data_IF_299294295205
#
_entry.id   IF_299294295205
#
_cell.length_a   1.000
_cell.length_b   1.000
_cell.length_c   1.000
_cell.angle_alpha   90.00
_cell.angle_beta   90.00
_cell.angle_gamma   90.00
#
_symmetry.space_group_name_H-M   'P 1'
#
loop_
_entity.id
_entity.type
_entity.pdbx_description
1 polymer ?
#
# COMPACT_ATOMS: atom_id res chain seq x y z
N UNK A 1 -10.99 -0.34 12.84
CA UNK A 1 -11.33 -0.96 11.52
C UNK A 1 -10.01 -1.61 11.21
N UNK A 2 -9.24 -0.29 11.02
CA UNK A 2 -7.69 -1.00 10.06
C UNK A 2 -7.04 -1.87 10.63
N UNK A 3 -7.33 -2.01 12.28
CA UNK A 3 -6.02 -2.75 12.66
C UNK A 3 -6.68 -4.31 12.74
N UNK A 4 -8.17 -4.33 12.37
CA UNK A 4 -8.77 -5.70 12.39
C UNK A 4 -8.75 -5.78 10.56
N UNK A 5 -8.75 -5.37 9.73
CA UNK A 5 -8.25 -5.48 8.43
C UNK A 5 -6.89 -5.89 7.83
N UNK A 6 -5.89 -4.93 8.84
CA UNK A 6 -4.57 -5.68 8.75
C UNK A 6 -4.20 -6.98 9.22
N UNK A 7 -4.28 -6.58 10.61
CA UNK A 7 -4.37 -8.11 11.30
C UNK A 7 -5.01 -9.20 10.44
N UNK A 8 -6.12 -9.68 9.75
CA UNK A 8 -6.49 -10.61 8.86
C UNK A 8 -5.77 -10.89 7.99
N UNK A 9 -5.05 -9.78 6.98
CA UNK A 9 -4.00 -9.96 6.07
C UNK A 9 -3.00 -10.12 6.25
N UNK A 10 -2.03 -9.89 7.70
CA UNK A 10 -0.37 -10.26 7.85
C UNK A 10 -0.67 -11.22 9.16
N UNK A 11 -0.28 -10.36 10.47
CA UNK A 11 -0.48 -11.10 11.57
C UNK A 11 -1.16 -9.69 12.58
N UNK A 12 -1.63 -10.92 13.82
CA UNK A 12 -2.25 -10.04 14.88
C UNK A 12 -1.46 -8.99 15.34
N UNK A 13 -2.78 -7.81 15.67
CA UNK A 13 -1.58 -6.74 16.65
C UNK A 13 -0.88 -6.88 17.32
N UNK A 14 0.49 -6.72 17.32
CA UNK A 14 1.05 -7.00 18.30
C UNK A 14 1.05 -5.99 19.93
N UNK A 15 0.64 -4.92 19.75
CA UNK A 15 0.67 -3.59 20.60
C UNK A 15 -0.61 -3.60 21.63
N UNK A 16 0.01 -2.87 22.79
CA UNK A 16 -1.32 -2.94 23.26
C UNK A 16 -2.15 -1.67 22.99
N UNK A 17 -1.71 -1.02 22.28
CA UNK A 17 -2.64 0.78 22.20
C UNK A 17 -2.01 0.92 20.42
N UNK A 18 -3.24 1.81 19.98
CA UNK A 18 -2.91 2.76 18.55
C UNK A 18 -3.76 3.58 18.53
N UNK A 19 -3.01 4.87 19.10
CA UNK A 19 -3.70 6.22 18.99
C UNK A 19 -3.28 6.95 17.15
N UNK A 20 -4.20 7.82 16.86
CA UNK A 20 -4.56 8.51 16.06
C UNK A 20 -5.50 9.84 16.58
N UNK A 21 -3.99 10.58 16.04
CA UNK A 21 -4.20 12.55 16.42
C UNK A 21 -4.34 13.20 15.73
N UNK A 22 -5.45 14.18 15.82
CA UNK A 22 -5.50 15.41 14.89
C UNK A 22 -4.67 15.95 14.85
N UNK A 23 -3.88 16.23 13.31
CA UNK A 23 -3.06 17.19 13.17
C UNK A 23 -2.84 17.98 12.09
N UNK A 24 -1.96 18.47 11.60
CA UNK A 24 -1.70 19.72 9.93
C UNK A 24 -1.85 18.67 8.71
N UNK A 25 -1.12 17.16 9.05
CA UNK A 25 -0.46 16.63 8.26
C UNK A 25 -0.83 14.86 8.47
N UNK A 26 -0.55 14.38 7.77
CA UNK A 26 -0.42 13.08 7.97
C UNK A 26 1.09 12.28 8.27
N UNK A 27 0.84 11.41 9.44
CA UNK A 27 2.22 11.18 9.62
C UNK A 27 2.20 9.81 10.81
N UNK A 28 3.28 9.22 10.43
CA UNK A 28 3.20 7.42 11.47
C UNK A 28 4.46 8.08 11.74
N UNK A 29 3.96 7.04 13.17
CA UNK A 29 5.51 6.36 14.33
C UNK A 29 4.60 4.89 14.57
N UNK A 30 5.30 4.32 15.59
CA UNK A 30 4.89 3.35 16.19
C UNK A 30 3.73 3.55 17.25
N UNK A 31 2.46 2.84 17.28
CA UNK A 31 1.69 3.06 18.08
C UNK A 31 0.78 4.39 17.90
N UNK A 32 1.54 5.68 17.45
CA UNK A 32 0.58 6.56 17.00
C UNK A 32 0.86 7.48 15.18
N UNK A 33 -0.28 7.81 14.74
CA UNK A 33 -0.28 8.05 13.88
C UNK A 33 -0.89 9.93 13.87
N UNK A 34 -0.59 10.49 13.06
CA UNK A 34 -1.40 12.00 12.88
C UNK A 34 -1.98 11.70 11.48
N UNK A 35 -3.20 12.69 11.65
CA UNK A 35 -4.21 12.85 10.46
C UNK A 35 -4.86 14.31 10.22
N UNK A 36 -5.10 14.72 9.02
CA UNK A 36 -5.77 16.03 8.91
C UNK A 36 -7.21 16.04 9.94
N UNK A 37 -7.95 16.67 10.61
CA UNK A 37 -9.11 16.81 10.74
C UNK A 37 -9.66 16.20 9.26
N UNK A 38 -11.67 16.11 9.76
CA UNK A 38 -12.58 16.21 8.82
C UNK A 38 -13.04 17.79 8.69
N UNK A 39 -13.15 18.16 9.88
CA UNK A 39 -14.18 19.59 10.39
C UNK A 39 -13.22 21.08 9.33
N UNK A 40 -14.08 22.22 9.01
CA UNK A 40 -14.06 23.28 8.96
C UNK A 40 -13.87 23.81 9.76
N UNK A 41 -12.86 25.39 9.50
CA UNK A 41 -13.21 26.45 10.23
C UNK A 41 -14.76 26.53 11.08
N UNK A 42 -15.83 26.29 10.64
CA UNK A 42 -16.89 26.45 11.51
C UNK A 42 -17.78 25.21 12.06
N UNK A 43 -16.85 24.04 11.95
CA UNK A 43 -17.29 22.91 12.39
C UNK A 43 -18.09 21.98 11.51
N UNK A 44 -18.46 22.81 10.43
CA UNK A 44 -18.78 21.63 9.27
C UNK A 44 -18.26 20.80 8.40
N UNK A 45 -18.36 19.67 7.59
CA UNK A 45 -17.76 18.85 6.99
C UNK A 45 -18.37 18.44 5.21
N UNK A 46 -18.05 18.36 4.75
CA UNK A 46 -18.41 17.66 3.25
C UNK A 46 -18.13 15.97 3.29
N UNK A 47 -18.85 15.42 2.56
CA UNK A 47 -18.43 14.02 2.31
C UNK A 47 -16.63 13.91 1.66
N UNK A 48 -16.95 14.76 0.84
CA UNK A 48 -15.29 14.93 0.27
C UNK A 48 -14.62 15.08 1.36
N UNK A 49 -14.54 15.96 2.21
CA UNK A 49 -14.10 15.95 3.69
C UNK A 49 -13.67 14.99 4.49
N UNK A 50 -14.94 14.51 4.88
CA UNK A 50 -15.11 13.14 5.38
C UNK A 50 -14.16 12.00 5.21
N UNK A 51 -14.46 11.64 3.76
CA UNK A 51 -13.74 10.60 2.89
C UNK A 51 -12.30 10.88 3.22
N UNK A 52 -11.41 12.13 2.49
CA UNK A 52 -10.24 12.30 2.85
C UNK A 52 -9.82 11.98 3.95
N UNK A 53 -10.44 12.48 5.27
CA UNK A 53 -10.23 12.20 6.78
C UNK A 53 -10.10 10.72 6.87
N UNK A 54 -11.10 9.78 6.25
CA UNK A 54 -11.23 8.52 6.46
C UNK A 54 -9.96 7.70 5.93
N UNK A 55 -9.64 7.99 4.83
CA UNK A 55 -8.48 7.62 3.73
C UNK A 55 -7.23 7.76 4.80
N UNK A 56 -6.54 9.26 5.21
CA UNK A 56 -5.48 9.59 5.84
C UNK A 56 -5.51 8.59 6.87
N UNK A 57 -6.46 8.26 8.10
CA UNK A 57 -6.35 7.66 9.25
C UNK A 57 -6.38 5.90 8.76
N UNK A 58 -6.89 5.19 7.84
CA UNK A 58 -6.58 4.28 7.45
C UNK A 58 -5.55 3.88 7.10
N UNK A 59 -4.31 4.82 6.24
CA UNK A 59 -3.38 4.77 6.19
C UNK A 59 -2.45 5.31 7.12
N UNK A 60 -2.45 6.10 7.64
CA UNK A 60 -1.43 6.17 9.03
C UNK A 60 -1.20 5.07 9.93
N UNK A 61 -2.72 5.05 10.34
CA UNK A 61 -2.77 3.65 11.53
C UNK A 61 -2.41 2.36 10.57
N UNK A 62 -2.59 1.90 9.26
CA UNK A 62 -1.80 1.32 8.71
C UNK A 62 -0.34 0.55 8.77
N UNK A 63 0.23 2.23 8.82
CA UNK A 63 1.58 2.04 9.16
C UNK A 63 2.31 1.70 10.14
N UNK A 64 1.48 1.31 11.00
CA UNK A 64 2.00 1.12 11.89
C UNK A 64 2.23 -0.93 11.70
N UNK A 65 2.27 -1.02 11.03
CA UNK A 65 2.15 -2.81 10.09
C UNK A 65 3.70 -2.49 8.93
N UNK A 66 3.26 -1.52 8.11
CA UNK A 66 4.27 -1.30 6.78
C UNK A 66 4.51 0.11 7.12
N UNK A 67 5.61 0.52 7.55
CA UNK A 67 7.05 -0.11 7.79
C UNK A 67 7.06 -0.30 8.87
N UNK A 68 5.89 0.17 10.53
CA UNK A 68 6.80 0.02 11.39
C UNK A 68 6.77 -1.79 12.03
N UNK A 69 6.12 -2.49 11.75
CA UNK A 69 6.43 -3.75 11.63
C UNK A 69 7.04 -4.57 10.97
N UNK A 70 6.72 -4.44 9.50
CA UNK A 70 7.62 -5.21 8.22
C UNK A 70 8.90 -3.64 7.87
N UNK A 71 9.64 -3.91 8.53
CA UNK A 71 10.14 -2.58 8.36
C UNK A 71 11.01 -2.56 6.65
N UNK A 72 11.09 -1.64 5.94
CA UNK A 72 12.02 -1.34 4.86
C UNK A 72 13.00 0.09 4.74
N UNK A 73 13.59 -0.31 3.86
CA UNK A 73 14.66 1.12 3.74
C UNK A 73 13.89 1.79 2.89
N UNK A 74 13.47 2.73 3.55
CA UNK A 74 12.83 3.81 2.61
C UNK A 74 13.32 4.67 1.71
N UNK A 75 14.29 4.97 1.94
CA UNK A 75 15.92 5.62 1.41
C UNK A 75 15.94 5.00 -0.45
N UNK A 76 15.79 3.85 0.11
CA UNK A 76 16.29 3.17 -1.40
C UNK A 76 14.85 2.42 -1.88
N UNK A 77 13.71 2.34 -1.42
CA UNK A 77 12.31 1.62 -1.96
C UNK A 77 11.01 2.37 -1.35
N UNK A 78 10.65 3.32 -1.32
CA UNK A 78 9.57 4.25 -0.97
C UNK A 78 8.52 3.46 -1.38
N UNK A 79 8.14 2.65 -1.90
CA UNK A 79 6.67 1.82 -2.75
C UNK A 79 7.01 0.36 -1.69
N UNK A 80 7.69 0.29 -1.13
CA UNK A 80 8.29 -0.62 0.24
C UNK A 80 7.18 -0.52 1.11
N UNK A 81 7.07 0.76 1.90
CA UNK A 81 6.57 1.17 2.90
C UNK A 81 4.76 2.04 2.57
N UNK A 82 4.91 2.60 1.40
CA UNK A 82 3.93 3.60 0.79
C UNK A 82 2.81 2.87 0.21
N UNK A 83 3.44 2.18 -0.36
CA UNK A 83 3.06 1.25 -1.75
C UNK A 83 1.70 -0.35 -0.95
N UNK A 84 3.14 -0.98 -0.11
CA UNK A 84 2.36 -2.72 0.83
C UNK A 84 0.97 -1.62 1.50
N UNK A 85 1.26 -0.62 2.15
CA UNK A 85 0.49 0.13 2.65
C UNK A 85 -0.79 0.48 2.30
N UNK A 86 -0.64 1.30 1.23
CA UNK A 86 -2.02 1.78 0.41
C UNK A 86 -2.45 0.76 -0.08
N UNK A 87 -1.66 -0.77 -0.68
CA UNK A 87 -2.75 -1.89 -0.83
C UNK A 87 -3.39 -2.47 -0.13
N UNK A 88 -2.99 -2.53 0.84
CA UNK A 88 -4.05 -2.36 2.74
C UNK A 88 -5.11 -1.82 2.69
N UNK A 89 -4.55 -0.64 2.55
CA UNK A 89 -5.69 0.72 3.27
C UNK A 89 -7.06 0.05 1.97
N UNK A 90 -6.63 0.44 0.51
CA UNK A 90 -7.38 -0.17 0.00
C UNK A 90 -8.76 -1.59 0.41
N UNK A 91 -7.71 -2.54 0.62
CA UNK A 91 -8.66 -3.41 0.98
C UNK A 91 -9.63 -3.38 2.32
N UNK A 92 -9.16 -2.02 3.52
CA UNK A 92 -9.61 -1.46 4.36
C UNK A 92 -10.82 -1.05 4.24
N UNK A 93 -10.69 0.04 3.26
CA UNK A 93 -11.37 0.89 2.81
C UNK A 93 -12.49 0.26 2.06
N UNK A 94 -12.14 -1.29 1.38
CA UNK A 94 -13.34 -1.81 0.68
C UNK A 94 -14.12 -2.67 1.45
N UNK A 95 -13.75 -3.21 2.87
CA UNK A 95 -14.29 -3.48 4.05
C UNK A 95 -15.07 -2.36 4.47
N UNK A 96 -15.13 -1.67 4.67
CA UNK A 96 -15.51 0.27 5.44
C UNK A 96 -16.63 0.26 4.46
N UNK A 97 -16.45 0.53 3.01
CA UNK A 97 -17.52 0.83 2.49
C UNK A 97 -17.11 0.37 1.28
N UNK A 98 -17.87 -0.50 0.40
CA UNK A 98 -18.25 -1.46 -1.08
C UNK A 98 -17.85 -0.28 -1.89
N UNK A 99 -18.53 0.97 -1.66
CA UNK A 99 -18.97 2.07 -2.83
C UNK A 99 -17.76 3.52 -1.83
N UNK A 100 -16.50 3.41 -1.19
CA UNK A 100 -15.67 4.03 -1.28
C UNK A 100 -14.74 4.49 -2.38
N UNK A 101 -14.82 6.01 -2.72
CA UNK A 101 -13.77 6.64 -3.69
C UNK A 101 -12.67 6.44 -3.40
N UNK A 102 -12.19 4.99 -4.02
CA UNK A 102 -10.81 4.60 -4.06
C UNK A 102 -9.69 5.40 -4.91
N UNK A 103 -8.36 5.93 -4.20
CA UNK A 103 -7.47 6.26 -4.57
C UNK A 103 -6.26 5.67 -5.02
N UNK A 104 -6.56 3.91 -4.44
CA UNK A 104 -5.51 3.41 -4.40
C UNK A 104 -5.74 1.67 -5.02
N UNK A 105 -5.71 0.94 -5.57
CA UNK A 105 -5.69 -0.43 -5.87
C UNK A 105 -6.42 -0.56 -7.05
N UNK A 106 -7.69 0.28 -7.39
CA UNK A 106 -8.45 -0.01 -8.82
C UNK A 106 -7.47 0.29 -9.86
N UNK A 107 -7.42 -0.81 -10.86
CA UNK A 107 -6.82 -0.22 -12.35
C UNK A 107 -6.78 1.10 -13.07
N UNK A 108 -8.14 1.54 -12.80
CA UNK A 108 -8.43 2.95 -13.53
C UNK A 108 -7.63 4.21 -12.87
N UNK A 109 -7.48 3.78 -11.83
CA UNK A 109 -6.47 4.71 -10.79
C UNK A 109 -4.99 5.32 -11.62
N UNK A 110 -4.40 4.61 -12.16
CA UNK A 110 -3.07 4.72 -12.76
C UNK A 110 -3.00 4.99 -14.14
N UNK A 111 -4.10 5.00 -14.58
CA UNK A 111 -4.27 5.10 -16.45
C UNK A 111 -4.15 6.57 -16.41
N UNK A 112 -4.07 7.23 -16.06
CA UNK A 112 -4.02 8.64 -15.99
C UNK A 112 -1.96 8.78 -16.33
N UNK A 113 -1.48 8.16 -15.41
CA UNK A 113 0.11 8.02 -14.97
C UNK A 113 0.76 7.43 -16.51
N UNK A 114 0.37 6.20 -16.49
CA UNK A 114 0.69 5.48 -17.28
C UNK A 114 0.92 5.78 -18.95
N UNK A 115 -0.14 6.53 -19.15
CA UNK A 115 -0.66 7.44 -20.36
C UNK A 115 0.55 8.36 -20.85
N UNK A 116 1.06 9.01 -19.69
CA UNK A 116 2.49 9.62 -20.31
C UNK A 116 3.43 9.24 -21.01
N UNK A 117 3.72 10.31 -21.55
CA UNK A 117 5.50 9.88 -22.71
C UNK A 117 6.04 8.98 -21.32
N UNK A 118 6.58 7.98 -22.18
CA UNK A 118 7.81 7.28 -21.77
C UNK A 118 9.34 7.73 -20.73
N UNK A 119 9.35 8.91 -21.40
CA UNK A 119 10.57 9.47 -20.88
C UNK A 119 9.79 10.23 -19.58
N UNK A 120 8.52 10.32 -19.08
CA UNK A 120 8.05 10.76 -17.83
C UNK A 120 7.34 9.73 -17.19
N UNK A 121 7.81 8.04 -16.70
CA UNK A 121 7.34 6.86 -16.41
C UNK A 121 8.59 6.80 -15.73
N UNK A 122 8.47 5.82 -14.63
CA UNK A 122 9.50 5.46 -13.55
C UNK A 122 9.51 4.14 -13.54
N UNK A 123 10.42 2.89 -13.29
CA UNK A 123 10.13 1.76 -12.60
C UNK A 123 9.88 1.62 -11.27
N UNK A 124 8.60 0.87 -10.57
CA UNK A 124 8.59 1.05 -9.18
C UNK A 124 9.75 0.72 -8.22
N UNK A 125 10.87 0.68 -8.92
CA UNK A 125 12.02 -0.05 -7.98
C UNK A 125 12.61 1.01 -8.10
N UNK A 126 12.43 2.46 -8.50
CA UNK A 126 13.50 4.24 -8.56
C UNK A 126 14.05 3.96 -7.04
N UNK A 127 14.89 4.24 -7.11
CA UNK A 127 15.48 4.73 -6.02
C UNK A 127 14.62 6.00 -5.49
N UNK A 128 14.52 6.16 -3.86
CA UNK A 128 13.34 7.31 -3.53
C UNK A 128 14.03 8.45 -3.60
N UNK A 129 15.22 9.13 -3.94
CA UNK A 129 15.52 10.11 -3.92
C UNK A 129 15.69 10.30 -5.36
N UNK A 130 15.51 9.77 -6.23
CA UNK A 130 15.53 10.17 -7.87
C UNK A 130 13.86 10.10 -8.32
N UNK A 131 12.60 9.77 -7.68
CA UNK A 131 11.13 9.46 -8.05
C UNK A 131 10.87 10.72 -8.45
N UNK A 132 10.35 11.24 -9.57
CA UNK A 132 9.65 12.46 -9.82
C UNK A 132 8.47 12.54 -9.59
N UNK A 133 7.70 11.35 -10.27
CA UNK A 133 6.28 11.53 -9.76
C UNK A 133 6.11 10.33 -8.55
N UNK A 134 6.24 11.27 -7.26
CA UNK A 134 6.41 10.36 -6.12
C UNK A 134 5.43 9.69 -5.75
N UNK A 135 4.13 10.47 -5.50
CA UNK A 135 2.90 9.63 -5.50
C UNK A 135 2.27 8.72 -6.35
N UNK A 136 2.38 8.97 -7.58
CA UNK A 136 2.03 7.96 -9.03
C UNK A 136 2.93 6.40 -8.88
N UNK A 137 4.52 6.76 -8.48
CA UNK A 137 5.89 5.79 -8.11
C UNK A 137 5.32 4.73 -6.78
N UNK A 138 5.29 5.70 -5.87
CA UNK A 138 5.38 5.22 -4.34
C UNK A 138 3.98 4.64 -4.22
N UNK A 139 2.70 4.75 -4.43
CA UNK A 139 1.41 4.52 -4.01
C UNK A 139 1.10 4.17 -4.63
N UNK A 140 0.27 4.83 -5.93
CA UNK A 140 -0.75 4.06 -6.56
C UNK A 140 -0.33 3.18 -7.93
N UNK A 141 0.48 3.28 -8.28
CA UNK A 141 1.18 2.03 -9.45
C UNK A 141 1.65 0.35 -8.29
N UNK A 142 2.48 0.67 -7.10
CA UNK A 142 2.79 -0.65 -6.57
C UNK A 142 1.48 -1.08 -5.55
N UNK A 143 0.06 -0.74 -5.65
CA UNK A 143 -1.14 -0.45 -4.83
C UNK A 143 -1.71 -1.34 -6.32
N UNK A 144 -2.17 -0.42 -7.42
CA UNK A 144 -2.65 -1.32 -8.40
C UNK A 144 -2.24 -2.81 -8.97
N UNK A 145 -0.49 -2.53 -8.97
CA UNK A 145 -0.22 -3.97 -9.07
C UNK A 145 0.08 -5.22 -8.33
N UNK A 146 -0.28 -5.05 -7.14
CA UNK A 146 -0.51 -6.08 -5.88
C UNK A 146 -2.07 -6.13 -5.96
N UNK A 147 -2.98 -5.38 -6.39
CA UNK A 147 -4.70 -5.78 -6.88
C UNK A 147 -4.80 -6.85 -7.77
N UNK A 148 -3.75 -6.25 -8.87
CA UNK A 148 -4.18 -6.93 -10.24
C UNK A 148 -2.75 -8.62 -9.74
N UNK A 149 -2.59 -8.63 -8.70
CA UNK A 149 -1.35 -9.72 -8.84
C UNK A 149 -2.30 -10.40 -7.78
N UNK A 150 -3.42 -9.86 -6.93
CA UNK A 150 -4.33 -10.27 -5.72
C UNK A 150 -5.70 -10.85 -6.63
N UNK A 151 -6.40 -10.03 -7.68
CA UNK A 151 -7.51 -10.30 -8.27
C UNK A 151 -7.51 -11.67 -9.72
N UNK A 152 -6.48 -11.18 -10.34
CA UNK A 152 -6.45 -11.32 -11.64
C UNK A 152 -5.54 -12.86 -11.79
N UNK A 153 -4.23 -12.61 -11.27
CA UNK A 153 -3.32 -13.56 -11.79
C UNK A 153 -2.86 -14.60 -10.37
N UNK A 154 -2.63 -14.10 -9.07
CA UNK A 154 -3.17 -15.53 -8.21
C UNK A 154 -4.19 -16.07 -7.66
N UNK A 155 -5.06 -15.01 -7.92
CA UNK A 155 -5.97 -15.07 -6.75
C UNK A 155 -6.29 -15.17 -5.39
N UNK A 156 -7.07 -14.64 -5.06
CA UNK A 156 -7.54 -13.89 -3.77
C UNK A 156 -7.02 -15.26 -2.58
N UNK A 157 -7.42 -16.29 -2.76
CA UNK A 157 -7.05 -17.12 -1.75
C UNK A 157 -5.52 -17.22 -1.56
N UNK A 158 -4.71 -17.89 -2.63
CA UNK A 158 -3.25 -18.06 -3.07
C UNK A 158 -2.69 -16.82 -2.45
N UNK A 159 -3.11 -15.82 -3.24
CA UNK A 159 -1.96 -14.15 -2.84
C UNK A 159 -2.30 -14.25 -1.17
N UNK A 160 -3.71 -14.10 -0.76
CA UNK A 160 -3.50 -13.60 0.85
C UNK A 160 -3.06 -14.68 1.70
N UNK A 161 -3.05 -15.73 1.75
CA UNK A 161 -2.01 -17.11 2.06
C UNK A 161 -0.35 -16.72 1.72
N UNK A 162 -0.13 -16.57 0.19
CA UNK A 162 1.04 -15.84 0.54
C UNK A 162 1.82 -14.51 1.37
N UNK A 163 0.83 -13.73 1.19
CA UNK A 163 1.04 -12.39 1.93
C UNK A 163 0.93 -12.57 3.08
N UNK A 164 0.41 -13.37 3.96
CA UNK A 164 0.49 -13.75 5.17
C UNK A 164 1.73 -14.73 5.59
N UNK A 165 2.01 -15.48 4.60
CA UNK A 165 3.66 -16.21 4.81
C UNK A 165 4.64 -15.23 4.97
N UNK A 166 4.38 -14.03 4.09
CA UNK A 166 5.46 -13.03 3.86
C UNK A 166 5.46 -12.33 5.11
N UNK A 167 4.13 -12.06 6.02
CA UNK A 167 4.20 -10.88 7.26
C UNK A 167 4.48 -12.04 8.34
N UNK A 168 4.63 -13.61 8.52
CA UNK A 168 4.56 -14.32 9.74
C UNK A 168 6.62 -14.18 8.92
N UNK A 169 7.25 -14.11 8.27
CA UNK A 169 8.61 -14.80 8.12
C UNK A 169 9.29 -13.41 8.15
N UNK A 170 8.91 -12.67 8.07
CA UNK A 170 9.29 -11.01 7.89
C UNK A 170 8.72 -10.11 9.28
N UNK A 171 7.80 -10.39 9.89
CA UNK A 171 7.32 -9.69 11.01
C UNK A 171 8.72 -9.52 12.22
N UNK A 172 9.08 -8.18 12.88
CA UNK A 172 10.10 -7.31 12.95
C UNK A 172 11.54 -7.45 13.00
N UNK A 173 12.06 -7.78 11.06
CA UNK A 173 12.58 -7.93 10.48
C UNK A 173 12.63 -6.77 9.47
N UNK A 174 14.07 -6.84 8.58
CA UNK A 174 14.04 -6.10 7.54
C UNK A 174 14.21 -6.73 6.23
N UNK A 175 12.88 -6.81 5.51
CA UNK A 175 12.92 -7.35 4.26
C UNK A 175 12.99 -6.88 3.09
N UNK A 176 13.91 -7.19 1.93
CA UNK A 176 13.79 -6.56 0.93
C UNK A 176 12.70 -6.35 -0.07
N UNK A 177 12.84 -5.98 -1.02
CA UNK A 177 11.82 -6.05 -2.01
C UNK A 177 11.96 -7.66 -2.59
N UNK A 178 13.42 -8.19 -2.72
CA UNK A 178 13.79 -9.58 -3.16
C UNK A 178 13.22 -10.71 -1.84
N UNK A 179 13.12 -10.24 -0.83
CA UNK A 179 12.39 -11.30 0.06
C UNK A 179 11.04 -11.27 0.23
N UNK A 180 10.38 -10.25 -0.29
CA UNK A 180 8.89 -9.95 -0.50
C UNK A 180 8.52 -11.05 -1.75
N UNK A 181 8.91 -10.57 -2.96
CA UNK A 181 9.17 -11.33 -4.23
C UNK A 181 9.11 -12.99 -4.18
N UNK A 182 10.48 -13.37 -3.56
CA UNK A 182 10.45 -14.87 -3.32
C UNK A 182 9.82 -15.69 -1.99
N UNK A 183 9.32 -14.46 -0.99
CA UNK A 183 8.14 -15.19 -0.35
C UNK A 183 7.15 -15.80 -0.93
N UNK A 184 6.38 -14.24 -1.89
CA UNK A 184 5.26 -14.85 -2.40
C UNK A 184 5.47 -16.35 -3.56
N UNK A 185 6.56 -15.82 -4.11
CA UNK A 185 6.90 -17.63 -5.19
C UNK A 185 6.38 -18.65 -4.05
N UNK A 186 7.66 -18.80 -3.46
CA UNK A 186 7.65 -19.94 -2.46
C UNK A 186 6.61 -20.21 -2.25
N UNK A 187 5.82 -19.47 -1.72
CA UNK A 187 4.48 -20.04 -0.58
C UNK A 187 2.97 -20.49 -1.60
N UNK A 188 3.44 -19.49 -2.76
CA UNK A 188 1.75 -20.27 -4.07
C UNK A 188 2.09 -20.92 -4.69
N UNK A 189 3.94 -21.56 -5.19
CA UNK A 189 4.24 -22.41 -6.14
C UNK A 189 3.94 -21.62 -7.66
N UNK A 190 3.81 -20.59 -7.92
CA UNK A 190 3.41 -20.02 -9.13
C UNK A 190 5.20 -19.07 -9.37
N UNK A 191 5.54 -18.99 -10.65
CA UNK A 191 6.60 -18.23 -11.40
C UNK A 191 6.04 -17.14 -11.94
N UNK A 192 6.65 -16.01 -10.68
CA UNK A 192 6.12 -14.48 -10.95
C UNK A 192 7.14 -13.52 -11.26
N UNK A 193 8.06 -14.35 -11.71
CA UNK A 193 9.02 -13.45 -12.49
C UNK A 193 9.06 -12.44 -13.53
N UNK A 194 8.02 -12.87 -14.46
CA UNK A 194 7.88 -12.27 -15.75
C UNK A 194 6.83 -10.83 -15.04
N UNK A 195 5.64 -10.96 -13.94
CA UNK A 195 5.03 -9.91 -13.13
C UNK A 195 5.80 -9.16 -12.45
N UNK A 196 7.22 -9.13 -11.71
CA UNK A 196 8.11 -8.47 -11.00
C UNK A 196 8.27 -8.08 -11.77
N UNK A 197 9.15 -7.98 -13.05
CA UNK A 197 9.89 -7.86 -14.10
C UNK A 197 9.58 -6.62 -14.85
N UNK A 198 8.09 -7.06 -15.14
CA UNK A 198 7.43 -5.82 -15.96
C UNK A 198 6.43 -4.80 -15.14
N UNK A 199 6.30 -5.00 -13.93
CA UNK A 199 5.51 -4.15 -13.14
C UNK A 199 7.05 -3.27 -12.52
N UNK A 200 7.25 -3.43 -11.28
CA UNK A 200 8.26 -3.41 -10.67
C UNK A 200 9.75 -2.75 -11.22
N UNK A 201 9.85 -3.57 -12.25
CA UNK A 201 11.46 -3.38 -13.07
C UNK A 201 11.48 -2.19 -14.14
N UNK A 202 9.98 -2.37 -14.85
CA UNK A 202 9.65 -1.92 -15.70
C UNK A 202 8.85 -0.63 -16.26
N UNK A 203 8.78 0.06 -17.09
CA UNK A 203 7.74 1.05 -17.30
C UNK A 203 7.10 1.19 -18.51
N UNK A 204 7.07 -0.21 -19.14
CA UNK A 204 6.32 -0.75 -20.07
C UNK A 204 4.45 -0.66 -19.86
N UNK A 205 3.65 -0.17 -20.71
CA UNK A 205 1.93 0.08 -19.96
C UNK A 205 2.20 -1.71 -20.57
N UNK A 206 0.69 -2.49 -19.17
CA UNK A 206 0.43 -3.66 -19.41
C UNK A 206 -0.19 -3.72 -20.78
N UNK A 207 0.09 -4.20 -22.12
CA UNK A 207 -1.27 -4.75 -22.48
C UNK A 207 -2.07 -6.15 -22.41
N UNK A 208 -3.34 -6.10 -22.65
CA UNK A 208 -3.94 -7.35 -22.26
C UNK A 208 -4.62 -7.30 -23.59
#
# INVERSE_FOLDING_TARGET
HTLRTYSKYSIPYPYPTAISVEAANGMEYPMISFNPGRAQSDGTYTEGSKNAAILVIIHEVGHTYFPMIFNSDERQWAWFDEGLNSFLQFLAESEWDPNYPHKFGPTDVITSYMSQPKNSLEPIMTNSENIIQYFANAYIKPSCALNILRETIMGRENFDYAFREYARRWAFKHPTPADLFRTMEDASADDLDWFWRGWFYGIEPCDI
#
